data_IF_326533487254
#
_entry.id   IF_326533487254
#
_cell.length_a   1.000
_cell.length_b   1.000
_cell.length_c   1.000
_cell.angle_alpha   90.00
_cell.angle_beta   90.00
_cell.angle_gamma   90.00
#
_symmetry.space_group_name_H-M   'P 1'
#
loop_
_entity.id
_entity.type
_entity.pdbx_description
1 polymer ?
#
# COMPACT_ATOMS: atom_id res chain seq x y z
N UNK A 1 10.99 2.02 -14.61
CA UNK A 1 12.16 1.58 -13.76
C UNK A 1 11.44 0.71 -12.50
N UNK A 2 12.16 -0.45 -12.61
CA UNK A 2 11.49 -1.55 -11.84
C UNK A 2 12.12 -1.36 -10.22
N UNK A 3 11.64 -1.52 -8.94
CA UNK A 3 11.94 -1.36 -7.83
C UNK A 3 12.08 -2.67 -6.61
N UNK A 4 12.63 -2.85 -6.28
CA UNK A 4 12.98 -3.88 -5.22
C UNK A 4 11.74 -4.17 -4.38
N UNK A 5 10.73 -4.84 -4.57
CA UNK A 5 9.52 -4.81 -3.31
C UNK A 5 10.12 -6.29 -2.29
N UNK A 6 10.01 -5.92 -1.09
CA UNK A 6 10.41 -7.16 -0.11
C UNK A 6 8.98 -7.85 -0.02
N UNK A 7 9.33 -9.04 0.11
CA UNK A 7 7.55 -10.15 0.44
C UNK A 7 7.85 -10.43 1.05
N UNK A 8 6.90 -11.67 1.96
CA UNK A 8 6.75 -12.33 2.94
C UNK A 8 6.27 -13.75 2.12
N UNK A 9 7.17 -14.30 1.41
CA UNK A 9 6.89 -15.44 0.64
C UNK A 9 7.40 -16.73 1.27
N UNK A 10 7.52 -17.86 0.90
CA UNK A 10 7.47 -18.92 1.51
C UNK A 10 8.97 -19.51 1.28
N UNK A 11 9.58 -20.69 2.48
CA UNK A 11 10.48 -20.79 2.45
C UNK A 11 10.86 -20.99 0.80
N UNK A 12 12.19 -20.78 0.12
CA UNK A 12 12.62 -21.46 -0.93
C UNK A 12 12.27 -20.70 -2.05
N UNK A 13 11.54 -18.87 -1.81
CA UNK A 13 11.17 -18.29 -2.94
C UNK A 13 12.03 -17.36 -2.80
N UNK A 14 12.22 -15.78 -3.79
CA UNK A 14 13.31 -15.23 -3.70
C UNK A 14 12.16 -14.13 -2.69
N UNK A 15 13.46 -13.73 -1.99
CA UNK A 15 12.60 -12.93 -0.74
C UNK A 15 12.17 -11.12 -0.89
N UNK A 16 12.47 -10.85 -2.56
CA UNK A 16 11.77 -10.02 -3.10
C UNK A 16 11.32 -10.32 -4.93
N UNK A 17 10.56 -8.92 -5.17
CA UNK A 17 10.15 -9.33 -6.43
C UNK A 17 10.69 -7.73 -7.00
N UNK A 18 10.37 -7.49 -8.55
CA UNK A 18 10.88 -6.65 -9.16
C UNK A 18 9.79 -5.90 -9.66
N UNK A 19 9.23 -4.94 -9.07
CA UNK A 19 7.63 -4.15 -9.71
C UNK A 19 8.07 -2.97 -10.35
N UNK A 20 7.09 -2.13 -11.15
CA UNK A 20 6.88 -0.84 -11.42
C UNK A 20 6.37 0.08 -9.68
N UNK A 21 6.36 0.83 -9.63
CA UNK A 21 5.73 1.92 -8.40
C UNK A 21 4.83 2.68 -8.89
N UNK A 22 4.88 3.27 -10.53
CA UNK A 22 3.83 4.08 -11.34
C UNK A 22 4.01 3.04 -12.99
N UNK A 23 2.79 2.98 -13.02
CA UNK A 23 2.32 2.25 -14.46
C UNK A 23 0.97 3.62 -15.15
N UNK A 24 1.33 3.21 -16.35
CA UNK A 24 -0.20 3.90 -16.73
C UNK A 24 -1.06 3.37 -17.87
N UNK A 25 -2.41 2.91 -17.54
CA UNK A 25 -3.20 1.64 -18.12
C UNK A 25 -4.42 2.55 -18.45
N UNK A 26 -5.02 2.03 -19.25
CA UNK A 26 -6.10 3.26 -20.01
C UNK A 26 -6.27 4.33 -19.68
N UNK A 27 -5.36 5.33 -19.83
CA UNK A 27 -5.29 6.71 -19.84
C UNK A 27 -5.22 7.17 -18.42
N UNK A 28 -4.79 6.13 -17.46
CA UNK A 28 -4.50 6.65 -16.03
C UNK A 28 -3.26 5.87 -15.31
N UNK A 29 -2.83 7.31 -14.45
CA UNK A 29 -1.42 6.73 -13.96
C UNK A 29 -2.38 6.00 -12.75
N UNK A 30 -0.98 4.94 -12.71
CA UNK A 30 -1.76 3.61 -11.51
C UNK A 30 -0.51 3.64 -10.43
N UNK A 31 -0.36 4.07 -9.47
CA UNK A 31 0.34 3.99 -8.65
C UNK A 31 0.24 2.74 -7.33
N UNK A 32 1.49 2.11 -7.08
CA UNK A 32 1.68 1.06 -6.18
C UNK A 32 2.97 1.33 -5.48
N UNK A 33 3.06 2.23 -4.69
CA UNK A 33 4.32 2.31 -3.63
C UNK A 33 3.72 2.18 -2.20
N UNK A 34 4.29 1.00 -1.60
CA UNK A 34 4.31 1.01 -0.30
C UNK A 34 5.89 0.98 0.06
N UNK A 35 6.15 2.39 1.13
CA UNK A 35 7.58 2.54 1.76
C UNK A 35 8.06 1.44 2.51
N UNK A 36 7.03 0.53 3.08
CA UNK A 36 7.38 -0.86 3.84
C UNK A 36 7.87 -1.95 3.39
N UNK A 37 7.72 -1.97 1.58
CA UNK A 37 7.91 -2.59 0.96
C UNK A 37 9.13 -2.64 -0.04
N UNK A 38 9.77 -1.67 -0.39
CA UNK A 38 10.68 -0.35 -0.72
C UNK A 38 12.15 -0.44 -0.22
N UNK A 39 13.15 -1.70 -1.24
CA UNK A 39 14.29 -1.68 -0.74
C UNK A 39 14.37 -2.61 0.54
N UNK A 40 15.57 -3.04 1.60
CA UNK A 40 16.06 -3.36 2.66
C UNK A 40 15.04 -2.50 3.79
N UNK A 41 14.21 -3.55 4.02
CA UNK A 41 13.32 -3.16 5.49
C UNK A 41 14.01 -3.68 7.02
N UNK A 42 14.39 -2.73 7.77
CA UNK A 42 14.27 -3.92 9.42
C UNK A 42 13.71 -4.83 9.69
N UNK A 43 12.46 -4.54 9.65
CA UNK A 43 11.23 -5.50 9.96
C UNK A 43 11.56 -6.87 9.07
N UNK A 44 11.95 -6.50 8.14
CA UNK A 44 12.32 -8.06 7.06
C UNK A 44 13.56 -8.28 7.23
N UNK A 45 14.65 -7.99 8.21
CA UNK A 45 15.91 -8.29 8.27
C UNK A 45 16.56 -9.23 7.48
N UNK A 46 15.66 -9.80 8.03
CA UNK A 46 16.38 -11.82 7.91
C UNK A 46 16.02 -12.07 6.50
N UNK A 47 15.78 -10.80 5.73
CA UNK A 47 15.85 -11.19 3.67
C UNK A 47 16.97 -11.08 2.91
N UNK A 48 17.83 -10.89 2.47
CA UNK A 48 18.41 -10.67 1.74
C UNK A 48 18.07 -9.53 0.46
N UNK A 49 17.39 -8.79 0.78
CA UNK A 49 17.18 -7.50 -0.05
C UNK A 49 18.48 -7.14 -0.36
N UNK A 50 18.46 -6.61 -1.92
CA UNK A 50 19.72 -5.68 -2.52
C UNK A 50 19.30 -4.81 -1.99
N UNK A 51 20.36 -3.40 -2.12
CA UNK A 51 19.94 -2.35 -1.59
C UNK A 51 19.64 -1.53 -2.80
N UNK A 52 19.44 -0.67 -3.20
CA UNK A 52 18.55 0.24 -3.85
C UNK A 52 19.51 0.87 -4.78
N UNK A 53 19.33 0.81 -6.10
CA UNK A 53 20.49 1.39 -6.88
C UNK A 53 20.66 3.58 -7.08
N UNK A 54 21.67 4.13 -6.86
CA UNK A 54 21.57 5.54 -6.78
C UNK A 54 20.40 6.25 -7.27
N UNK A 55 19.64 5.49 -9.00
CA UNK A 55 18.88 6.11 -9.80
C UNK A 55 17.39 5.89 -8.93
N UNK A 56 17.14 4.76 -8.46
CA UNK A 56 16.18 4.41 -7.73
C UNK A 56 15.99 5.50 -6.72
N UNK A 57 17.06 5.51 -5.88
CA UNK A 57 17.20 6.48 -4.75
C UNK A 57 16.62 8.04 -5.23
N UNK A 58 17.10 8.29 -6.33
CA UNK A 58 16.75 10.00 -6.37
C UNK A 58 15.26 9.46 -6.97
N UNK A 59 14.87 8.43 -7.74
CA UNK A 59 13.68 8.67 -8.45
C UNK A 59 12.59 8.91 -6.94
N UNK A 60 13.05 7.92 -6.19
CA UNK A 60 12.08 7.76 -4.90
C UNK A 60 11.85 8.97 -4.27
N UNK A 61 12.71 10.28 -4.23
CA UNK A 61 13.15 11.84 -3.79
C UNK A 61 12.42 12.27 -4.31
N UNK A 62 12.56 11.98 -5.82
CA UNK A 62 11.67 13.10 -6.70
C UNK A 62 10.14 12.88 -6.49
N UNK A 63 9.93 11.64 -6.26
CA UNK A 63 8.29 11.20 -6.16
C UNK A 63 7.93 11.66 -5.20
N UNK A 64 8.37 11.64 -3.82
CA UNK A 64 8.13 11.97 -2.38
C UNK A 64 8.18 13.72 -2.65
N UNK A 65 8.96 14.39 -3.06
CA UNK A 65 9.03 15.69 -3.81
C UNK A 65 7.53 16.13 -4.25
N UNK A 66 7.36 15.28 -5.23
CA UNK A 66 6.15 15.92 -6.15
C UNK A 66 5.23 15.77 -5.30
N UNK A 67 5.31 14.53 -4.52
CA UNK A 67 3.75 14.57 -3.64
C UNK A 67 3.62 15.90 -2.60
N UNK A 68 4.75 15.67 -1.89
CA UNK A 68 4.52 16.72 -1.18
C UNK A 68 4.24 18.17 -1.49
N UNK A 69 4.50 18.58 -2.76
CA UNK A 69 3.82 19.84 -3.19
C UNK A 69 2.78 19.75 -4.05
N UNK A 70 2.22 18.70 -4.44
CA UNK A 70 1.32 18.67 -4.79
C UNK A 70 -0.07 18.18 -3.59
N UNK A 71 -0.03 17.87 -2.68
CA UNK A 71 -0.12 17.49 -1.78
C UNK A 71 -1.60 18.49 -1.25
N UNK A 72 -3.13 17.74 -1.19
CA UNK A 72 -4.25 18.04 -0.33
C UNK A 72 -4.21 17.56 0.68
N UNK A 73 -4.25 18.42 2.02
CA UNK A 73 -4.56 18.68 3.53
C UNK A 73 -6.23 18.30 3.45
N UNK A 74 -7.19 17.56 3.74
CA UNK A 74 -7.94 17.06 4.43
C UNK A 74 -8.20 17.15 5.83
N UNK A 75 -9.08 18.22 5.79
CA UNK A 75 -9.94 18.46 7.42
C UNK A 75 -10.83 17.63 8.16
N UNK A 76 -10.49 16.36 8.03
CA UNK A 76 -11.68 15.08 7.79
C UNK A 76 -12.29 15.38 9.60
N UNK A 77 -13.37 15.74 9.97
CA UNK A 77 -14.23 16.06 11.00
C UNK A 77 -15.24 14.51 11.66
N UNK A 78 -15.41 14.49 12.83
CA UNK A 78 -16.11 13.49 12.71
C UNK A 78 -17.71 13.63 12.14
N UNK A 79 -17.91 12.13 11.42
CA UNK A 79 -19.28 11.86 10.31
C UNK A 79 -18.64 12.06 9.33
N UNK A 80 -17.58 12.31 8.91
CA UNK A 80 -16.66 12.48 7.45
C UNK A 80 -17.05 11.17 6.85
N UNK A 81 -17.06 10.90 5.63
CA UNK A 81 -16.42 10.00 4.96
C UNK A 81 -15.41 9.92 3.79
N UNK A 82 -14.63 9.30 4.03
CA UNK A 82 -13.58 9.79 3.39
C UNK A 82 -13.64 8.31 1.61
N UNK A 83 -14.04 8.60 0.63
CA UNK A 83 -13.38 7.36 -0.51
C UNK A 83 -11.91 8.23 -1.06
N UNK A 84 -10.91 6.82 -1.04
CA UNK A 84 -9.78 7.19 -2.18
C UNK A 84 -9.49 5.80 -2.61
N UNK A 85 -9.88 6.31 -4.16
CA UNK A 85 -9.11 5.28 -5.32
C UNK A 85 -8.01 5.00 -4.86
N UNK A 86 -7.35 4.39 -4.38
CA UNK A 86 -6.04 3.88 -4.18
C UNK A 86 -4.73 3.20 -5.20
N UNK A 87 -5.71 3.61 -6.81
CA UNK A 87 -4.51 3.32 -7.42
C UNK A 87 -4.52 4.50 -8.25
N UNK A 88 -5.22 5.74 -7.66
CA UNK A 88 -4.80 6.99 -8.56
C UNK A 88 -3.95 7.53 -7.43
N UNK A 89 -4.19 8.02 -6.17
CA UNK A 89 -4.00 8.55 -5.09
C UNK A 89 -3.00 7.66 -4.38
N UNK A 90 -1.63 8.54 -3.61
CA UNK A 90 -0.83 8.27 -2.46
C UNK A 90 -1.75 8.86 -1.65
N UNK A 91 -1.63 8.47 -0.37
CA UNK A 91 -2.32 8.94 1.13
C UNK A 91 -1.45 9.16 1.93
N UNK A 92 -1.41 10.00 3.01
CA UNK A 92 -0.47 9.48 4.16
C UNK A 92 -1.34 10.42 5.26
N UNK A 93 -0.80 10.31 6.33
CA UNK A 93 -0.75 11.03 7.84
C UNK A 93 -0.09 12.00 8.28
N UNK A 94 -0.34 12.89 9.08
CA UNK A 94 0.76 14.02 9.68
C UNK A 94 0.73 12.90 10.68
N UNK A 95 2.67 13.32 11.41
CA UNK A 95 2.15 12.64 13.02
C UNK A 95 1.46 13.30 13.64
N UNK A 96 0.97 12.85 15.05
CA UNK A 96 0.21 13.06 15.74
C UNK A 96 0.18 12.89 17.34
N UNK A 97 -0.03 13.43 18.43
CA UNK A 97 0.06 13.16 19.63
C UNK A 97 -1.24 12.97 20.29
N UNK A 98 -1.60 12.08 20.92
CA UNK A 98 -3.12 11.18 21.58
C UNK A 98 -2.91 12.08 23.36
N UNK A 99 -3.30 13.03 23.67
CA UNK A 99 -3.03 13.71 24.87
C UNK A 99 -4.26 12.49 25.65
N UNK A 100 -4.80 11.31 25.29
CA UNK A 100 -5.42 10.61 26.37
C UNK A 100 -6.65 10.41 26.63
N UNK A 101 -7.12 12.05 26.11
CA UNK A 101 -8.76 12.06 26.35
C UNK A 101 -9.70 12.41 25.62
N UNK A 102 -8.71 12.55 24.20
CA UNK A 102 -9.41 12.64 22.66
C UNK A 102 -8.33 12.04 21.86
N UNK A 103 -8.55 10.68 21.32
CA UNK A 103 -8.09 10.00 20.76
C UNK A 103 -8.72 10.08 19.27
N UNK A 104 -8.04 10.02 17.76
CA UNK A 104 -8.04 10.07 17.00
C UNK A 104 -9.21 8.48 16.38
N UNK A 105 -9.96 8.35 16.21
CA UNK A 105 -10.97 6.73 15.87
C UNK A 105 -11.30 7.28 14.66
N UNK A 106 -10.88 6.22 13.57
CA UNK A 106 -11.17 6.05 12.28
C UNK A 106 -11.17 4.40 11.83
N UNK A 107 -12.52 4.21 11.30
CA UNK A 107 -13.04 3.04 10.55
C UNK A 107 -12.29 2.71 9.52
N UNK A 108 -11.65 1.94 8.91
CA UNK A 108 -11.06 1.57 7.53
C UNK A 108 -11.82 0.36 7.11
N UNK A 109 -12.44 0.64 5.55
CA UNK A 109 -12.59 -0.65 4.89
C UNK A 109 -12.12 -0.50 3.23
N UNK A 110 -11.78 -1.83 3.20
CA UNK A 110 -10.91 -1.88 1.36
C UNK A 110 -12.16 -2.51 0.55
N UNK A 111 -12.75 -1.38 -0.23
CA UNK A 111 -13.47 -1.89 -1.00
C UNK A 111 -12.84 -2.25 -2.59
N UNK A 112 -13.91 -2.80 -2.95
CA UNK A 112 -13.71 -3.63 -4.86
C UNK A 112 -14.95 -3.72 -5.45
N UNK A 113 -14.84 -2.83 -6.73
CA UNK A 113 -16.22 -3.19 -7.56
C UNK A 113 -15.28 -3.52 -8.84
N UNK A 114 -15.92 -4.86 -9.09
CA UNK A 114 -15.02 -5.73 -10.09
C UNK A 114 -15.65 -5.00 -11.73
N UNK A 115 -17.01 -4.08 -11.49
CA UNK A 115 -17.26 -4.02 -12.85
C UNK A 115 -16.81 -2.43 -13.27
N UNK A 116 -16.48 -1.77 -12.37
CA UNK A 116 -16.63 -0.32 -12.00
C UNK A 116 -15.37 0.15 -12.34
N UNK A 117 -14.64 -1.03 -11.32
CA UNK A 117 -12.67 -0.96 -11.06
C UNK A 117 -11.91 -0.63 -11.94
N UNK A 118 -10.63 0.27 -12.19
CA UNK A 118 -9.62 0.19 -12.76
C UNK A 118 -9.15 -0.95 -13.38
N UNK A 119 -8.46 -1.36 -15.16
CA UNK A 119 -7.97 -2.27 -14.94
C UNK A 119 -7.14 -2.44 -14.24
N UNK A 120 -6.15 -3.75 -13.86
CA UNK A 120 -5.46 -3.87 -12.39
C UNK A 120 -3.88 -4.39 -13.92
N UNK A 121 -3.25 -3.18 -14.01
CA UNK A 121 -2.03 -3.76 -15.11
C UNK A 121 -1.03 -4.79 -14.26
N UNK A 122 -1.03 -5.64 -14.91
CA UNK A 122 -0.31 -7.01 -14.83
C UNK A 122 0.80 -7.37 -14.04
N UNK A 123 1.50 -6.31 -14.26
CA UNK A 123 2.98 -5.72 -13.52
C UNK A 123 2.68 -5.55 -11.92
N UNK A 124 1.54 -5.33 -11.80
CA UNK A 124 1.09 -4.67 -10.45
C UNK A 124 -0.33 -5.88 -9.97
N UNK A 125 -0.46 -6.85 -10.59
CA UNK A 125 -1.57 -7.88 -10.24
C UNK A 125 -1.05 -8.90 -8.72
N UNK A 126 0.40 -9.18 -8.53
CA UNK A 126 0.76 -9.93 -7.22
C UNK A 126 0.26 -8.94 -5.97
N UNK A 127 0.82 -7.66 -5.81
CA UNK A 127 -0.03 -6.78 -4.44
C UNK A 127 -1.05 -6.65 -4.99
N UNK A 128 -1.99 -6.59 -6.07
CA UNK A 128 -3.46 -6.09 -5.57
C UNK A 128 -4.40 -7.74 -5.53
N UNK A 129 -3.92 -9.13 -5.56
CA UNK A 129 -4.14 -10.42 -5.70
C UNK A 129 -3.87 -10.41 -3.43
N UNK A 130 -2.78 -9.99 -3.40
CA UNK A 130 -2.45 -9.86 -1.91
C UNK A 130 -3.83 -9.27 -0.55
N UNK A 131 -4.52 -8.15 -1.51
CA UNK A 131 -5.34 -7.27 -0.80
C UNK A 131 -6.86 -8.10 -1.15
N UNK A 132 -6.89 -8.34 -2.34
CA UNK A 132 -8.38 -8.53 -3.06
C UNK A 132 -8.56 -9.94 -3.96
N UNK A 133 -7.44 -11.00 -3.40
CA UNK A 133 -7.50 -12.43 -4.20
C UNK A 133 -7.88 -13.56 -3.16
N UNK A 134 -7.77 -14.66 -3.50
CA UNK A 134 -8.64 -15.76 -3.22
C UNK A 134 -7.87 -16.08 -1.92
N UNK A 135 -6.55 -15.95 -1.40
CA UNK A 135 -5.96 -15.94 -0.35
C UNK A 135 -6.38 -14.86 0.99
N UNK A 136 -6.47 -13.56 0.50
CA UNK A 136 -7.03 -12.63 1.45
C UNK A 136 -8.38 -12.55 2.01
N UNK A 137 -9.20 -13.45 1.02
CA UNK A 137 -10.64 -13.66 1.78
C UNK A 137 -10.98 -14.63 3.10
N UNK A 138 -9.59 -15.59 2.48
CA UNK A 138 -9.65 -16.98 3.71
C UNK A 138 -9.16 -16.37 4.48
N UNK A 139 -8.29 -14.68 5.05
CA UNK A 139 -7.80 -14.40 6.20
C UNK A 139 -8.93 -13.38 6.69
N UNK A 140 -9.41 -13.04 6.05
CA UNK A 140 -10.70 -11.96 6.94
C UNK A 140 -12.11 -13.30 7.17
N UNK A 141 -12.08 -14.27 6.53
CA UNK A 141 -12.61 -15.37 7.18
C UNK A 141 -12.78 -16.30 9.05
N UNK A 142 -11.29 -16.07 9.12
CA UNK A 142 -10.98 -16.18 9.58
C UNK A 142 -10.77 -15.55 11.12
N UNK A 143 -10.72 -14.10 10.82
CA UNK A 143 -10.67 -13.15 11.59
C UNK A 143 -12.24 -12.98 12.29
N UNK A 144 -12.84 -13.47 11.51
CA UNK A 144 -14.76 -13.23 12.24
C UNK A 144 -15.10 -14.30 13.25
N UNK A 145 -14.40 -15.80 13.44
CA UNK A 145 -14.82 -16.67 13.93
C UNK A 145 -13.79 -17.09 15.19
N UNK A 146 -12.76 -15.84 15.90
CA UNK A 146 -12.64 -15.79 16.64
C UNK A 146 -13.04 -15.02 18.14
N UNK A 147 -14.17 -13.97 17.53
CA UNK A 147 -15.08 -13.33 18.61
C UNK A 147 -16.33 -13.69 18.70
N UNK A 148 -16.70 -15.03 18.44
CA UNK A 148 -17.77 -15.48 19.16
C UNK A 148 -17.41 -16.31 20.21
N UNK A 149 -17.30 -15.80 21.23
CA UNK A 149 -17.32 -16.48 22.93
C UNK A 149 -16.50 -15.67 23.85
N UNK A 150 -17.14 -14.44 23.81
CA UNK A 150 -16.64 -14.22 25.65
C UNK A 150 -18.11 -13.54 26.04
#
# INVERSE_FOLDING_TARGET
MLIKLATSSRPGASPFVLAPLLAFQSGNLVISADPARIGPHPALANRRVPDLLPAQKVALALLQKTATVQQVQLPTRRGDLLFINNWGVLHARESYQDDGLATRHVVRLWLRNSELGWTIPESMKAPWEASFGAEANKKSGQAISHHANA
#
